data_IF_683729078365
#
_entry.id   IF_683729078365
#
_cell.length_a   1.000
_cell.length_b   1.000
_cell.length_c   1.000
_cell.angle_alpha   90.00
_cell.angle_beta   90.00
_cell.angle_gamma   90.00
#
_symmetry.space_group_name_H-M   'P 1'
#
loop_
_entity.id
_entity.type
_entity.pdbx_description
1 polymer ?
#
# COMPACT_ATOMS: atom_id res chain seq x y z
N UNK A 1 2.07 -5.08 11.97
CA UNK A 1 2.88 -3.70 12.14
C UNK A 1 3.71 -2.92 13.18
N UNK A 2 4.64 -3.62 13.53
CA UNK A 2 5.59 -3.53 14.83
C UNK A 2 7.07 -3.24 14.48
N UNK A 3 8.14 -2.99 15.40
CA UNK A 3 9.20 -2.56 15.31
C UNK A 3 9.78 -1.24 13.93
N UNK A 4 9.88 -1.96 12.91
CA UNK A 4 10.32 -1.17 11.66
C UNK A 4 9.50 -0.18 10.99
N UNK A 5 8.16 0.19 11.12
CA UNK A 5 7.47 1.17 10.37
C UNK A 5 7.60 1.15 8.95
N UNK A 6 7.95 -0.33 8.40
CA UNK A 6 7.61 -0.71 7.04
C UNK A 6 6.37 -1.73 7.54
N UNK A 7 5.58 -2.05 5.73
CA UNK A 7 4.74 -2.80 5.15
C UNK A 7 5.20 -3.71 4.40
N UNK A 8 5.68 -4.82 4.20
CA UNK A 8 5.87 -5.57 3.10
C UNK A 8 4.98 -6.60 2.96
N UNK A 9 5.32 -7.00 1.65
CA UNK A 9 4.87 -7.96 1.06
C UNK A 9 6.29 -9.63 1.53
N UNK A 10 6.13 -10.44 2.24
CA UNK A 10 7.42 -11.31 2.32
C UNK A 10 7.53 -12.11 1.51
N UNK A 11 8.71 -12.38 1.19
CA UNK A 11 8.97 -14.00 0.30
C UNK A 11 8.38 -15.30 -0.20
N UNK A 12 8.08 -15.67 1.32
CA UNK A 12 7.25 -16.73 1.90
C UNK A 12 5.61 -16.54 1.37
N UNK A 13 5.33 -15.48 1.21
CA UNK A 13 3.77 -14.98 1.06
C UNK A 13 3.56 -15.20 -0.69
N UNK A 14 4.43 -14.12 -1.37
CA UNK A 14 4.60 -14.42 -3.05
C UNK A 14 5.32 -13.61 -3.94
N UNK A 15 6.41 -14.17 -4.78
CA UNK A 15 7.55 -13.17 -4.82
C UNK A 15 7.18 -12.32 -6.02
N UNK A 16 7.42 -10.92 -5.88
CA UNK A 16 7.36 -9.75 -6.22
C UNK A 16 6.82 -9.96 -8.01
N UNK A 17 7.27 -10.12 -8.52
CA UNK A 17 7.31 -11.26 -9.84
C UNK A 17 6.22 -11.66 -10.47
N UNK A 18 5.33 -12.36 -9.34
CA UNK A 18 4.11 -12.77 -9.46
C UNK A 18 2.80 -11.78 -8.80
N UNK A 19 3.28 -10.39 -8.53
CA UNK A 19 2.15 -10.17 -8.05
C UNK A 19 1.77 -9.34 -9.11
N UNK A 20 0.24 -9.45 -9.60
CA UNK A 20 -0.40 -9.53 -10.91
C UNK A 20 -2.26 -9.53 -10.30
N UNK A 21 -2.79 -9.09 -11.39
CA UNK A 21 -4.51 -9.66 -11.33
C UNK A 21 -4.92 -10.67 -10.83
N UNK A 22 -4.32 -11.93 -11.45
CA UNK A 22 -4.70 -13.28 -10.80
C UNK A 22 -4.58 -13.31 -9.41
N UNK A 23 -3.05 -12.74 -8.82
CA UNK A 23 -3.01 -12.96 -7.52
C UNK A 23 -3.43 -12.15 -6.49
N UNK A 24 -4.33 -11.06 -6.87
CA UNK A 24 -4.97 -10.49 -6.16
C UNK A 24 -6.56 -11.30 -6.29
N UNK A 25 -7.05 -11.56 -7.54
CA UNK A 25 -8.38 -11.63 -7.46
C UNK A 25 -7.69 -13.08 -6.45
N UNK A 26 -7.36 -13.90 -6.45
CA UNK A 26 -7.04 -15.04 -5.35
C UNK A 26 -7.28 -14.88 -4.02
N UNK A 27 -6.50 -13.68 -3.40
CA UNK A 27 -6.43 -13.18 -2.04
C UNK A 27 -7.82 -12.26 -1.88
N UNK A 28 -8.59 -11.77 -2.88
CA UNK A 28 -10.34 -11.70 -2.66
C UNK A 28 -11.01 -13.32 -2.44
N UNK A 29 -10.64 -14.27 -3.35
CA UNK A 29 -11.97 -14.73 -3.50
C UNK A 29 -11.26 -16.61 -1.96
N UNK A 30 -10.14 -16.12 -1.51
CA UNK A 30 -9.71 -17.03 -0.55
C UNK A 30 -10.13 -16.11 0.61
N UNK A 31 -10.25 -14.69 0.45
CA UNK A 31 -11.05 -14.48 1.99
C UNK A 31 -9.48 -13.60 2.75
N UNK A 32 -8.28 -14.05 2.09
CA UNK A 32 -6.95 -13.62 2.74
C UNK A 32 -7.19 -12.18 2.38
N UNK A 33 -7.50 -11.34 1.71
CA UNK A 33 -7.72 -9.69 1.90
C UNK A 33 -9.31 -9.42 1.96
N UNK A 34 -9.51 -8.64 3.49
CA UNK A 34 -10.91 -8.35 3.74
C UNK A 34 -11.01 -6.99 4.11
N UNK A 35 -10.38 -7.01 5.31
CA UNK A 35 -10.58 -5.60 6.15
C UNK A 35 -10.22 -4.66 5.45
N UNK A 36 -10.96 -3.63 4.86
CA UNK A 36 -10.51 -1.98 4.15
C UNK A 36 -10.42 -1.27 5.83
N UNK A 37 -9.12 -1.22 5.74
CA UNK A 37 -8.32 0.07 6.54
C UNK A 37 -8.10 1.13 6.09
N UNK A 38 -8.75 2.27 6.31
CA UNK A 38 -8.61 3.54 5.39
C UNK A 38 -7.17 4.39 6.08
N UNK A 39 -6.47 4.49 5.11
CA UNK A 39 -5.20 5.15 5.33
C UNK A 39 -4.58 6.24 4.00
N UNK A 40 -3.70 7.53 4.45
CA UNK A 40 -3.35 8.33 3.57
C UNK A 40 -2.18 8.40 3.38
N UNK A 41 -1.73 8.18 2.24
CA UNK A 41 -0.59 8.30 1.16
C UNK A 41 0.00 9.75 0.94
N UNK A 42 0.79 10.42 1.91
CA UNK A 42 1.00 11.43 1.64
C UNK A 42 2.82 12.04 1.44
N UNK A 43 3.44 10.96 0.43
CA UNK A 43 4.36 10.85 -0.44
C UNK A 43 5.25 9.80 -0.74
N UNK A 44 6.00 9.55 -1.45
CA UNK A 44 6.87 8.11 -1.77
C UNK A 44 8.27 8.49 -2.40
N UNK A 45 8.77 7.81 -2.33
CA UNK A 45 10.05 7.67 -2.51
C UNK A 45 10.95 6.66 -3.33
N UNK A 46 12.00 7.04 -4.33
CA UNK A 46 12.54 5.59 -4.83
C UNK A 46 13.62 5.11 -4.27
N UNK A 47 13.59 4.02 -3.86
CA UNK A 47 14.91 3.36 -3.16
C UNK A 47 15.07 1.76 -3.63
N UNK A 48 16.29 1.49 -4.01
CA UNK A 48 17.04 0.16 -4.21
C UNK A 48 16.34 -0.06 -5.30
N UNK A 49 15.52 0.57 -6.13
CA UNK A 49 14.68 -0.03 -7.50
C UNK A 49 13.32 -0.14 -7.21
N UNK A 50 13.04 -0.18 -5.76
CA UNK A 50 11.58 -0.36 -5.10
C UNK A 50 10.84 1.33 -4.82
N UNK A 51 9.63 1.52 -5.23
CA UNK A 51 9.21 2.79 -4.54
C UNK A 51 8.42 2.22 -3.04
N UNK A 52 8.55 3.70 -2.36
CA UNK A 52 8.14 3.39 -0.41
C UNK A 52 7.21 4.66 -0.51
N UNK A 53 5.88 4.41 0.07
CA UNK A 53 4.84 5.29 0.42
C UNK A 53 4.83 5.15 1.38
N UNK A 54 5.14 6.99 1.64
CA UNK A 54 4.98 7.36 2.86
C UNK A 54 3.41 7.59 3.61
N UNK A 55 3.10 6.73 4.32
CA UNK A 55 1.78 6.20 4.79
C UNK A 55 1.36 6.69 6.38
N UNK A 56 0.26 8.45 6.29
CA UNK A 56 -0.14 8.34 7.30
C UNK A 56 -1.60 7.43 7.93
N UNK A 57 -1.19 7.28 9.15
CA UNK A 57 -2.85 5.98 10.01
C UNK A 57 -2.55 6.50 11.29
N UNK A 58 -4.01 6.18 11.52
CA UNK A 58 -4.43 6.48 12.73
C UNK A 58 -4.58 5.15 13.75
N UNK A 59 -3.85 4.34 13.16
CA UNK A 59 -4.02 3.19 14.45
C UNK A 59 -3.38 3.31 15.51
N UNK A 60 -3.40 2.94 16.71
CA UNK A 60 -2.82 3.19 17.99
C UNK A 60 -1.32 2.13 18.07
N UNK A 61 -1.87 1.12 17.06
CA UNK A 61 -0.18 0.55 16.87
C UNK A 61 0.61 1.55 16.44
N UNK A 62 0.64 2.21 15.71
CA UNK A 62 1.44 3.13 15.18
C UNK A 62 2.10 4.33 16.06
N UNK A 63 1.25 4.49 17.12
CA UNK A 63 1.49 5.33 18.64
C UNK A 63 2.89 5.35 18.87
N UNK A 64 3.34 3.38 19.35
CA UNK A 64 4.46 2.93 19.86
C UNK A 64 5.87 2.93 18.72
N UNK A 65 5.14 3.33 17.04
CA UNK A 65 6.76 3.41 16.16
C UNK A 65 7.53 4.10 16.48
N UNK A 66 8.47 4.19 16.18
CA UNK A 66 10.06 5.30 16.02
C UNK A 66 9.42 6.83 15.36
N UNK A 67 8.50 6.25 14.40
CA UNK A 67 7.92 7.40 13.44
C UNK A 67 6.49 7.28 13.78
N UNK A 68 6.20 8.10 15.08
CA UNK A 68 4.26 8.44 15.69
C UNK A 68 3.62 8.61 14.37
N UNK A 69 2.62 7.71 14.04
CA UNK A 69 1.20 7.69 13.11
C UNK A 69 1.98 7.62 11.77
N UNK A 70 3.30 7.08 11.36
CA UNK A 70 3.81 6.99 9.69
C UNK A 70 4.01 5.65 10.26
N UNK A 71 4.61 5.33 8.86
CA UNK A 71 4.49 4.13 8.47
C UNK A 71 5.04 3.77 6.72
N UNK A 72 6.19 3.67 6.14
CA UNK A 72 6.45 3.18 4.96
C UNK A 72 5.65 1.93 4.21
N UNK A 73 4.34 1.93 3.44
CA UNK A 73 4.27 0.79 2.71
C UNK A 73 5.57 0.53 1.18
N UNK A 74 5.53 -0.60 1.10
CA UNK A 74 6.34 -0.75 -0.23
C UNK A 74 5.15 -0.90 -1.47
N UNK A 75 5.97 -0.54 -2.65
CA UNK A 75 5.26 -1.05 -3.81
C UNK A 75 4.39 -2.38 -3.95
N UNK A 76 4.78 -3.60 -3.83
CA UNK A 76 4.62 -4.77 -3.74
C UNK A 76 3.11 -4.89 -2.74
N UNK A 77 3.18 -4.18 -1.22
CA UNK A 77 2.06 -3.99 -0.86
C UNK A 77 1.00 -3.45 -1.13
N UNK A 78 1.88 -2.19 -1.74
CA UNK A 78 0.37 -1.30 -2.52
C UNK A 78 0.06 -2.10 -3.48
N UNK A 79 0.90 -2.77 -4.53
CA UNK A 79 -0.41 -3.49 -5.05
C UNK A 79 -0.80 -4.89 -5.24
N UNK A 80 -0.80 -5.39 -3.93
CA UNK A 80 -1.01 -6.96 -3.30
C UNK A 80 -2.46 -6.70 -3.03
N UNK A 81 -2.24 -5.37 -1.56
CA UNK A 81 -3.14 -5.21 -0.51
C UNK A 81 -4.11 -4.31 -0.55
N UNK A 82 -3.99 -3.02 -1.37
CA UNK A 82 -5.06 -1.99 -1.45
C UNK A 82 -5.99 -2.34 -2.04
N UNK A 83 -7.79 -1.95 -1.59
CA UNK A 83 -8.52 -2.26 -2.32
C UNK A 83 -9.38 -1.50 -2.94
N UNK A 84 -9.17 -0.31 -2.56
CA UNK A 84 -9.82 0.84 -2.97
C UNK A 84 -9.05 2.20 -2.42
N UNK A 85 -9.04 3.29 -3.51
CA UNK A 85 -8.44 4.14 -3.24
C UNK A 85 -8.84 5.82 -3.21
N UNK A 86 -9.27 6.82 -2.91
CA UNK A 86 -9.57 8.34 -3.60
C UNK A 86 -8.81 8.73 -3.85
N UNK A 87 -8.98 9.83 -4.84
CA UNK A 87 -8.08 10.77 -5.65
C UNK A 87 -8.90 12.17 -6.15
N UNK A 88 -8.76 12.75 -6.26
CA UNK A 88 -8.91 14.38 -6.40
C UNK A 88 -8.99 14.15 -8.00
N UNK A 89 -10.30 14.21 -8.48
CA UNK A 89 -10.08 13.80 -10.35
C UNK A 89 -9.50 14.44 -11.33
N UNK A 90 -9.21 15.74 -11.05
CA UNK A 90 -7.94 16.94 -11.50
C UNK A 90 -7.16 16.02 -11.57
N UNK A 91 -6.81 15.26 -10.51
CA UNK A 91 -4.90 14.45 -10.09
C UNK A 91 -5.48 13.30 -11.41
N UNK A 92 -6.12 12.78 -11.22
CA UNK A 92 -6.45 11.90 -12.28
C UNK A 92 -6.38 11.91 -13.39
N UNK A 93 -7.39 12.95 -13.63
CA UNK A 93 -7.46 13.18 -15.68
C UNK A 93 -5.91 14.04 -16.08
N UNK A 94 -5.00 14.69 -14.97
CA UNK A 94 -3.36 14.77 -15.00
C UNK A 94 -3.25 13.64 -15.54
N UNK A 95 -3.18 12.99 -14.44
CA UNK A 95 -2.53 11.52 -14.73
C UNK A 95 -2.54 10.40 -15.93
N UNK A 96 -3.80 10.63 -16.27
CA UNK A 96 -4.63 9.90 -17.76
C UNK A 96 -3.92 10.97 -19.22
N UNK A 97 -4.10 11.92 -19.04
CA UNK A 97 -3.91 12.69 -19.90
C UNK A 97 -5.40 12.81 -20.79
N UNK A 98 -6.30 12.69 -20.15
CA UNK A 98 -7.77 12.53 -20.45
C UNK A 98 -8.66 12.87 -19.73
N UNK A 99 -10.06 13.66 -19.87
CA UNK A 99 -10.83 13.69 -18.97
C UNK A 99 -11.39 11.99 -19.19
N UNK A 100 -12.08 12.27 -17.98
CA UNK A 100 -13.43 10.97 -17.00
C UNK A 100 -14.56 11.36 -16.62
#
# INVERSE_FOLDING_TARGET
MGEEDIAIVPDFDIPQNLINQDSRELRFYNETTTDDHGVHVVGFTNMGGHDWYLVKDSSRRLAQGKFEGYVFYSDDYIRLKMLTFLVHKDALEKALGKKI
#
